data_IF_183404618102
#
_entry.id   IF_183404618102
#
_cell.length_a   1.000
_cell.length_b   1.000
_cell.length_c   1.000
_cell.angle_alpha   90.00
_cell.angle_beta   90.00
_cell.angle_gamma   90.00
#
_symmetry.space_group_name_H-M   'P 1'
#
loop_
_entity.id
_entity.type
_entity.pdbx_description
1 polymer ?
#
# COMPACT_ATOMS: atom_id res chain seq x y z
N UNK A 1 42.95 6.13 11.85
CA UNK A 1 43.03 6.95 13.43
C UNK A 1 44.24 6.26 14.11
N UNK A 2 44.59 4.71 14.05
CA UNK A 2 45.93 5.20 14.88
C UNK A 2 47.07 5.56 14.53
N UNK A 3 47.44 5.74 13.29
CA UNK A 3 48.21 7.30 12.73
C UNK A 3 48.77 8.13 13.44
N UNK A 4 46.81 8.82 13.56
CA UNK A 4 46.95 10.06 14.16
C UNK A 4 46.91 9.86 15.38
N UNK A 5 46.68 8.65 16.60
CA UNK A 5 46.78 8.55 18.08
C UNK A 5 48.21 8.54 18.66
N UNK A 6 48.91 7.87 17.94
CA UNK A 6 50.39 7.61 17.81
C UNK A 6 51.40 9.02 17.82
N UNK A 7 51.00 9.49 16.83
CA UNK A 7 51.93 10.68 16.42
C UNK A 7 50.99 12.13 17.79
N UNK A 8 49.55 11.76 17.78
CA UNK A 8 49.48 13.09 19.26
C UNK A 8 50.35 12.39 20.94
N UNK A 9 50.58 11.19 21.25
CA UNK A 9 51.13 10.82 22.26
C UNK A 9 52.23 10.82 21.81
N UNK A 10 53.13 10.42 21.05
CA UNK A 10 54.62 11.11 20.32
C UNK A 10 54.94 12.38 20.72
N UNK A 11 54.14 13.53 20.12
CA UNK A 11 53.86 14.43 20.70
C UNK A 11 53.82 15.22 21.91
N UNK A 12 52.52 14.67 22.09
CA UNK A 12 52.76 14.68 24.05
C UNK A 12 54.36 14.25 24.93
N UNK A 13 54.46 13.28 24.73
CA UNK A 13 55.78 12.87 25.39
C UNK A 13 56.64 13.80 24.72
N UNK A 14 57.25 14.14 23.43
CA UNK A 14 57.91 14.73 23.46
C UNK A 14 57.89 16.58 23.80
N UNK A 15 56.85 16.90 24.25
CA UNK A 15 56.40 18.43 24.73
C UNK A 15 56.99 18.31 26.13
N UNK A 16 56.47 17.05 26.95
CA UNK A 16 56.57 16.59 28.53
C UNK A 16 57.81 16.87 28.85
N UNK A 17 58.66 16.27 27.63
CA UNK A 17 60.00 15.66 28.02
C UNK A 17 60.97 17.08 27.64
N UNK A 18 60.48 17.85 26.56
CA UNK A 18 61.55 19.27 26.69
C UNK A 18 61.11 20.05 27.79
N UNK A 19 59.66 20.02 28.02
CA UNK A 19 59.95 20.72 29.56
C UNK A 19 60.36 20.39 30.50
N UNK A 20 60.77 19.34 30.48
CA UNK A 20 61.86 18.71 32.00
C UNK A 20 63.20 19.25 31.64
N UNK A 21 63.55 18.74 30.52
CA UNK A 21 64.76 19.37 29.86
C UNK A 21 65.24 20.97 30.13
N UNK A 22 63.92 21.81 29.69
CA UNK A 22 64.38 23.52 29.82
C UNK A 22 64.60 23.46 31.16
N UNK A 23 63.80 22.69 31.85
CA UNK A 23 63.27 23.38 33.46
C UNK A 23 64.49 22.42 34.21
N UNK A 24 65.00 21.93 34.01
CA UNK A 24 65.53 21.12 34.68
C UNK A 24 67.16 21.91 35.35
N UNK A 25 67.92 23.19 34.42
CA UNK A 25 68.59 24.02 35.00
C UNK A 25 68.10 24.31 36.44
N UNK A 26 66.96 24.16 36.59
CA UNK A 26 66.77 24.68 38.12
C UNK A 26 66.60 23.22 39.37
N UNK A 27 66.45 22.17 39.07
CA UNK A 27 65.99 20.92 39.78
C UNK A 27 67.45 20.20 40.37
N UNK A 28 67.44 19.97 41.71
CA UNK A 28 68.10 18.93 42.08
C UNK A 28 67.80 17.83 41.51
N UNK A 29 68.77 16.75 42.18
CA UNK A 29 68.28 15.41 41.61
C UNK A 29 67.48 14.58 42.20
N UNK A 30 66.94 14.79 42.93
CA UNK A 30 66.01 14.44 43.95
C UNK A 30 64.46 15.16 43.15
N UNK A 31 64.05 16.05 42.79
CA UNK A 31 63.40 16.60 42.33
C UNK A 31 62.98 16.30 40.73
N UNK A 32 64.13 16.20 40.13
CA UNK A 32 64.37 15.22 39.18
C UNK A 32 63.57 13.88 38.54
N UNK A 33 64.24 13.39 39.77
CA UNK A 33 63.25 12.12 40.49
C UNK A 33 62.23 12.01 40.02
N UNK A 34 61.72 12.51 40.83
CA UNK A 34 60.04 12.95 41.19
C UNK A 34 59.75 13.49 39.99
N UNK A 35 59.33 13.97 39.52
CA UNK A 35 59.23 14.46 37.96
C UNK A 35 58.90 13.22 37.09
N UNK A 36 59.95 12.89 36.95
CA UNK A 36 60.57 11.48 35.58
C UNK A 36 58.78 10.52 36.46
N UNK A 37 59.10 10.52 37.96
CA UNK A 37 58.17 8.97 38.79
C UNK A 37 56.98 9.20 38.11
N UNK A 38 56.64 10.65 38.22
CA UNK A 38 55.27 11.08 37.65
C UNK A 38 55.29 10.87 35.93
N UNK A 39 55.82 11.63 35.30
CA UNK A 39 55.87 11.34 34.05
C UNK A 39 55.82 9.85 33.53
N UNK A 40 56.46 9.12 34.03
CA UNK A 40 56.28 7.50 33.83
C UNK A 40 54.90 7.10 33.91
N UNK A 41 54.39 7.51 35.12
CA UNK A 41 52.88 7.11 35.47
C UNK A 41 51.94 7.47 34.72
N UNK A 42 52.32 8.54 34.21
CA UNK A 42 50.92 9.74 33.60
C UNK A 42 51.06 8.66 31.92
N UNK A 43 51.89 8.80 31.23
CA UNK A 43 52.30 8.32 29.94
C UNK A 43 52.41 7.14 29.79
N UNK A 44 52.75 6.14 31.02
CA UNK A 44 52.80 4.47 30.94
C UNK A 44 54.14 4.28 30.13
N UNK A 45 55.44 4.88 29.92
CA UNK A 45 56.37 5.04 30.00
C UNK A 45 57.97 4.35 30.61
N UNK A 46 58.47 3.41 29.99
CA UNK A 46 59.82 2.96 30.69
C UNK A 46 60.91 3.88 30.37
N UNK A 47 61.75 4.42 31.57
CA UNK A 47 62.78 5.16 31.52
C UNK A 47 64.02 4.66 32.41
N UNK A 48 64.95 5.35 31.79
CA UNK A 48 66.26 5.28 32.63
C UNK A 48 66.85 6.31 32.18
N UNK A 49 67.57 7.18 33.43
CA UNK A 49 68.32 8.26 33.76
C UNK A 49 69.83 7.93 33.99
N UNK A 50 71.12 7.74 33.49
CA UNK A 50 72.59 7.87 33.72
C UNK A 50 73.32 8.63 33.87
N UNK A 51 74.19 8.66 34.82
CA UNK A 51 75.65 9.73 34.54
C UNK A 51 76.28 9.70 33.35
N UNK A 52 77.31 10.35 33.33
CA UNK A 52 78.50 10.14 32.17
C UNK A 52 79.13 9.23 32.40
N UNK A 53 79.10 8.36 33.35
CA UNK A 53 80.17 7.29 33.99
C UNK A 53 78.93 6.06 33.68
N UNK A 54 78.17 5.84 33.14
CA UNK A 54 77.02 5.10 32.57
C UNK A 54 76.51 4.25 33.82
N UNK A 55 76.59 4.87 35.35
CA UNK A 55 75.60 4.60 36.17
C UNK A 55 73.93 4.72 36.21
N UNK A 56 73.37 4.07 36.70
CA UNK A 56 71.99 4.10 36.87
C UNK A 56 71.58 5.02 37.76
N UNK A 57 71.03 6.11 38.01
CA UNK A 57 70.42 6.93 39.04
C UNK A 57 68.98 7.14 39.05
N UNK A 58 68.12 6.42 38.06
CA UNK A 58 67.08 6.09 38.09
C UNK A 58 66.29 5.70 37.25
N UNK A 59 65.55 4.23 37.28
CA UNK A 59 64.73 3.26 36.43
C UNK A 59 63.47 3.27 37.10
N UNK A 60 62.69 3.07 35.83
CA UNK A 60 61.35 3.06 36.17
C UNK A 60 60.39 1.84 35.20
N UNK A 61 60.14 0.73 35.55
CA UNK A 61 59.52 -0.48 34.96
C UNK A 61 60.73 -1.14 33.70
N UNK A 62 61.04 -1.57 33.69
CA UNK A 62 62.32 -2.45 34.67
C UNK A 62 63.04 -3.54 33.89
N UNK A 63 62.18 -4.37 33.14
CA UNK A 63 62.86 -5.48 32.42
C UNK A 63 63.21 -5.02 31.26
N UNK A 64 62.40 -4.78 30.66
CA UNK A 64 62.58 -4.51 29.32
C UNK A 64 64.03 -3.41 28.88
N UNK A 65 64.06 -2.31 29.49
CA UNK A 65 65.45 -1.32 29.53
C UNK A 65 66.54 -1.61 30.32
N UNK A 66 66.08 -2.37 31.52
CA UNK A 66 67.40 -2.86 32.11
C UNK A 66 68.18 -4.06 31.39
N UNK A 67 67.46 -4.92 30.70
CA UNK A 67 67.56 -5.95 30.05
C UNK A 67 68.55 -5.32 29.07
N UNK A 68 68.16 -4.34 28.23
CA UNK A 68 68.96 -4.00 27.21
C UNK A 68 70.44 -3.18 27.57
N UNK A 69 70.60 -3.01 28.86
CA UNK A 69 71.96 -2.60 28.87
C UNK A 69 73.00 -3.86 29.80
N UNK A 70 72.05 -4.87 30.51
CA UNK A 70 73.08 -5.80 31.37
C UNK A 70 73.40 -6.94 29.94
N UNK A 71 73.38 -6.63 28.84
CA UNK A 71 73.85 -7.17 27.70
C UNK A 71 73.55 -8.91 27.44
N UNK A 72 72.00 -8.98 27.85
CA UNK A 72 71.07 -10.59 27.92
C UNK A 72 69.86 -10.36 27.13
N UNK A 73 69.67 -9.97 25.73
CA UNK A 73 68.28 -9.92 24.95
C UNK A 73 68.60 -11.00 24.37
N UNK A 74 67.51 -12.24 23.77
CA UNK A 74 67.38 -12.92 23.01
C UNK A 74 66.41 -12.01 22.02
N UNK A 75 67.02 -12.05 20.95
CA UNK A 75 66.50 -11.04 19.55
C UNK A 75 65.14 -12.13 19.00
N UNK A 76 64.41 -11.62 19.95
CA UNK A 76 62.50 -12.32 19.16
C UNK A 76 60.98 -11.46 19.98
N UNK A 77 61.32 -10.48 18.94
CA UNK A 77 60.20 -9.79 19.45
C UNK A 77 60.81 -8.19 19.27
N UNK A 78 60.99 -8.01 18.29
CA UNK A 78 60.79 -6.28 17.96
C UNK A 78 59.55 -5.88 18.24
N UNK A 79 59.14 -5.40 19.38
CA UNK A 79 57.88 -4.40 19.72
C UNK A 79 58.21 -2.96 19.33
N UNK A 80 57.55 -2.74 18.60
CA UNK A 80 57.73 -1.18 17.86
C UNK A 80 57.64 0.10 19.34
N UNK A 81 58.66 0.14 19.30
CA UNK A 81 58.76 1.15 21.03
C UNK A 81 59.58 2.79 20.33
N UNK A 82 59.08 3.28 20.30
CA UNK A 82 59.49 5.01 20.44
C UNK A 82 60.20 5.69 21.67
N UNK A 83 61.71 5.91 21.08
CA UNK A 83 62.39 6.02 21.93
C UNK A 83 62.89 7.33 21.99
N UNK A 84 63.06 8.28 23.36
CA UNK A 84 63.23 9.47 22.95
C UNK A 84 65.08 9.73 24.19
N UNK A 85 65.70 10.08 23.64
CA UNK A 85 66.90 10.43 24.28
C UNK A 85 67.23 12.01 24.42
N UNK A 86 67.78 12.16 25.67
CA UNK A 86 67.66 13.57 25.89
C UNK A 86 69.02 13.73 27.30
N UNK A 87 69.30 15.00 26.87
CA UNK A 87 71.06 15.18 27.86
C UNK A 87 70.58 16.54 28.72
N UNK A 88 70.62 16.07 30.27
CA UNK A 88 69.84 16.86 31.20
C UNK A 88 71.49 17.44 32.13
N UNK A 89 71.21 18.66 32.60
CA UNK A 89 72.09 19.58 33.41
C UNK A 89 71.27 20.19 34.06
N UNK A 90 71.91 19.52 35.62
CA UNK A 90 71.10 19.95 37.03
C UNK A 90 71.81 21.28 37.35
N UNK A 91 71.25 21.78 38.62
CA UNK A 91 71.52 22.99 38.97
C UNK A 91 72.69 23.17 39.92
N UNK A 92 73.41 21.96 40.32
CA UNK A 92 74.53 21.89 41.52
C UNK A 92 75.55 20.79 40.82
N UNK A 93 75.46 20.66 39.86
CA UNK A 93 76.24 19.42 38.89
C UNK A 93 76.90 19.88 37.96
N UNK A 94 78.02 19.75 38.10
CA UNK A 94 79.18 19.73 36.32
C UNK A 94 79.10 18.55 35.83
N UNK A 95 78.07 17.64 35.86
CA UNK A 95 78.23 16.07 35.14
C UNK A 95 77.14 16.02 34.31
N UNK A 96 76.40 15.66 33.26
CA UNK A 96 75.60 15.06 32.22
C UNK A 96 75.09 14.19 32.49
N UNK A 97 73.68 14.00 32.77
CA UNK A 97 72.99 12.68 32.53
C UNK A 97 72.17 12.44 31.20
N UNK A 98 71.78 11.45 31.08
CA UNK A 98 71.74 10.63 30.16
C UNK A 98 70.32 10.34 30.24
N UNK A 99 69.17 10.95 29.80
CA UNK A 99 67.65 10.07 29.68
C UNK A 99 67.35 9.31 28.76
N UNK A 100 67.09 8.48 28.77
CA UNK A 100 66.05 7.50 27.72
C UNK A 100 64.91 6.82 28.25
N UNK A 101 63.80 7.30 27.65
CA UNK A 101 62.47 7.08 27.27
C UNK A 101 62.05 5.89 26.00
N UNK A 102 61.49 5.39 26.59
CA UNK A 102 60.82 3.75 25.64
C UNK A 102 59.40 4.14 25.72
N UNK A 103 58.42 4.51 24.76
CA UNK A 103 56.82 4.33 25.13
C UNK A 103 56.32 3.02 23.95
N UNK A 104 55.84 2.01 24.70
CA UNK A 104 55.17 0.68 23.80
C UNK A 104 54.19 1.14 22.83
N UNK A 105 54.23 1.01 21.87
CA UNK A 105 52.85 1.42 20.70
C UNK A 105 52.28 0.02 20.63
N UNK A 106 52.40 -1.31 21.37
CA UNK A 106 51.71 -2.37 21.04
C UNK A 106 49.70 -2.45 21.15
N UNK A 107 49.70 -1.92 22.63
CA UNK A 107 48.52 -1.89 22.80
C UNK A 107 47.04 -1.02 21.35
N UNK A 108 47.63 -0.58 21.06
CA UNK A 108 47.29 0.23 20.32
C UNK A 108 46.88 -0.51 18.67
N UNK A 109 47.85 -1.65 18.53
CA UNK A 109 48.28 -2.13 17.19
C UNK A 109 47.42 -3.78 17.34
N UNK A 110 47.19 -4.31 18.63
CA UNK A 110 46.41 -5.31 18.53
C UNK A 110 44.74 -4.90 18.65
N UNK A 111 44.06 -4.22 19.65
CA UNK A 111 43.10 -3.36 18.87
C UNK A 111 42.67 -3.16 17.39
N UNK A 112 43.74 -2.64 16.83
CA UNK A 112 43.51 -2.87 15.46
C UNK A 112 43.20 -3.65 14.96
N UNK A 113 44.14 -4.51 14.76
CA UNK A 113 44.21 -6.27 14.02
C UNK A 113 42.96 -6.76 14.27
N UNK A 114 42.21 -6.75 16.09
CA UNK A 114 40.93 -6.99 15.91
C UNK A 114 39.63 -6.58 15.56
N UNK A 115 39.60 -4.89 15.29
CA UNK A 115 38.44 -4.42 14.44
C UNK A 115 38.70 -4.80 12.78
N UNK A 116 40.16 -4.75 12.42
CA UNK A 116 40.50 -5.37 11.04
C UNK A 116 39.65 -6.55 11.03
N UNK A 117 39.99 -7.34 11.18
CA UNK A 117 38.99 -8.97 11.33
C UNK A 117 37.97 -9.04 11.12
N UNK A 118 37.30 -7.82 12.33
CA UNK A 118 36.05 -8.04 12.31
C UNK A 118 35.09 -7.75 11.29
N UNK A 119 35.36 -6.06 11.45
CA UNK A 119 34.66 -5.30 10.14
C UNK A 119 33.92 -6.06 9.30
N UNK A 120 34.59 -6.98 8.31
CA UNK A 120 33.89 -7.65 7.28
C UNK A 120 33.02 -8.19 7.49
N UNK A 121 33.07 -8.81 8.61
CA UNK A 121 31.75 -9.35 9.56
C UNK A 121 30.72 -8.54 9.69
N UNK A 122 31.14 -7.74 10.28
CA UNK A 122 30.05 -6.33 10.35
C UNK A 122 29.45 -5.80 9.02
N UNK A 123 29.97 -5.82 8.00
CA UNK A 123 29.30 -4.92 6.63
C UNK A 123 28.58 -6.45 6.05
N UNK A 124 29.22 -7.30 6.15
CA UNK A 124 28.44 -8.66 5.60
C UNK A 124 27.12 -8.67 6.57
N UNK A 125 27.36 -8.67 7.96
CA UNK A 125 26.20 -8.38 8.68
C UNK A 125 25.14 -7.35 8.01
N UNK A 126 25.71 -6.21 8.38
CA UNK A 126 24.73 -5.21 8.02
C UNK A 126 24.05 -4.88 6.56
N UNK A 127 24.85 -5.68 5.74
CA UNK A 127 24.40 -6.13 3.81
C UNK A 127 22.86 -6.74 4.24
N UNK A 128 23.38 -7.62 5.09
CA UNK A 128 21.72 -8.62 4.93
C UNK A 128 21.08 -8.41 5.87
N UNK A 129 20.99 -7.68 6.62
CA UNK A 129 20.08 -6.48 7.50
C UNK A 129 18.85 -5.48 6.56
N UNK A 130 20.22 -5.05 6.07
CA UNK A 130 19.44 -3.97 4.95
C UNK A 130 18.19 -4.53 3.53
N UNK A 131 19.04 -5.74 3.50
CA UNK A 131 18.66 -6.60 2.26
C UNK A 131 17.34 -7.08 2.93
N UNK A 132 16.96 -7.31 3.99
CA UNK A 132 15.89 -7.98 4.64
C UNK A 132 14.88 -7.08 4.81
N UNK A 133 15.44 -5.80 5.80
CA UNK A 133 14.74 -4.43 5.94
C UNK A 133 13.95 -3.86 4.39
N UNK A 134 14.51 -3.86 3.13
CA UNK A 134 14.03 -3.66 2.29
C UNK A 134 13.24 -4.48 1.82
N UNK A 135 13.49 -5.89 1.82
CA UNK A 135 12.45 -6.70 1.69
C UNK A 135 10.96 -7.07 2.24
N UNK A 136 10.85 -7.01 3.73
CA UNK A 136 9.69 -6.15 4.43
C UNK A 136 9.31 -5.06 3.88
N UNK A 137 10.11 -4.32 3.82
CA UNK A 137 9.44 -2.74 3.64
C UNK A 137 8.87 -2.83 2.49
N UNK A 138 9.50 -3.28 1.10
CA UNK A 138 8.72 -3.61 0.22
C UNK A 138 7.42 -4.31 0.21
N UNK A 139 7.30 -5.47 0.60
CA UNK A 139 6.67 -6.20 0.86
C UNK A 139 5.50 -5.93 1.60
N UNK A 140 5.70 -5.12 2.53
CA UNK A 140 4.46 -4.88 3.49
C UNK A 140 3.83 -2.95 3.62
N UNK A 141 4.55 -2.40 2.92
CA UNK A 141 4.35 -1.35 2.34
C UNK A 141 4.04 -0.79 0.85
N UNK A 142 4.99 -1.21 -0.36
CA UNK A 142 5.16 -0.50 -1.46
C UNK A 142 3.86 -1.62 -2.01
N UNK A 143 3.95 -2.31 -1.58
CA UNK A 143 3.26 -3.79 -2.79
C UNK A 143 1.43 -3.51 -2.29
N UNK A 144 1.14 -2.83 -1.24
CA UNK A 144 -0.30 -2.99 -1.03
C UNK A 144 -0.67 -1.23 -1.43
N UNK A 145 0.24 -0.44 -1.44
CA UNK A 145 0.37 1.02 -1.43
C UNK A 145 0.05 1.09 -3.59
N UNK A 146 1.14 0.12 -4.03
CA UNK A 146 0.54 0.58 -5.75
C UNK A 146 -0.28 -0.42 -5.62
N UNK A 147 -0.84 -1.15 -5.11
CA UNK A 147 -2.87 -1.87 -5.36
C UNK A 147 -3.50 -0.77 -5.28
N UNK A 148 -3.55 -0.08 -3.84
CA UNK A 148 -4.49 0.59 -3.69
C UNK A 148 -4.34 1.86 -5.25
N UNK A 149 -3.40 2.33 -5.12
CA UNK A 149 -3.31 3.43 -6.45
C UNK A 149 -3.90 3.09 -7.91
N UNK A 150 -3.02 1.32 -7.83
CA UNK A 150 -3.80 0.71 -9.17
C UNK A 150 -5.35 0.76 -9.00
N UNK A 151 -6.05 0.51 -8.05
CA UNK A 151 -7.11 -0.12 -7.90
C UNK A 151 -8.32 1.45 -7.80
N UNK A 152 -7.36 3.00 -7.84
CA UNK A 152 -7.83 4.14 -7.28
C UNK A 152 -8.05 4.38 -9.33
N UNK A 153 -6.75 4.28 -9.48
CA UNK A 153 -6.72 5.14 -11.09
C UNK A 153 -7.42 4.18 -12.10
N UNK A 154 -8.38 2.49 -11.68
CA UNK A 154 -9.06 1.89 -12.57
C UNK A 154 -10.11 2.09 -12.33
N UNK A 155 -10.73 2.59 -10.88
CA UNK A 155 -12.13 3.46 -10.68
C UNK A 155 -11.87 4.47 -11.05
N UNK A 156 -11.31 5.37 -10.97
CA UNK A 156 -11.22 6.87 -12.20
C UNK A 156 -11.50 6.76 -13.10
N UNK A 157 -10.84 5.85 -14.08
CA UNK A 157 -10.96 5.28 -15.47
C UNK A 157 -12.99 4.92 -15.51
N UNK A 158 -13.06 4.14 -15.18
CA UNK A 158 -14.15 3.75 -14.98
C UNK A 158 -15.44 4.48 -15.19
N UNK A 159 -15.22 6.02 -13.99
CA UNK A 159 -16.02 7.22 -13.72
C UNK A 159 -15.88 7.97 -14.98
N UNK A 160 -15.00 8.14 -15.20
CA UNK A 160 -14.29 9.20 -17.13
C UNK A 160 -15.61 8.16 -18.01
N UNK A 161 -15.20 6.82 -17.82
CA UNK A 161 -15.74 5.99 -19.20
C UNK A 161 -17.15 6.28 -18.86
N UNK A 162 -17.69 6.05 -17.58
CA UNK A 162 -19.52 6.61 -17.37
C UNK A 162 -19.50 7.48 -18.03
N UNK A 163 -19.34 8.97 -17.65
CA UNK A 163 -19.39 9.69 -17.65
C UNK A 163 -19.90 10.32 -19.28
N UNK A 164 -18.62 10.22 -20.09
CA UNK A 164 -18.43 9.59 -21.35
C UNK A 164 -19.83 9.14 -22.03
N UNK A 165 -20.03 7.71 -21.42
CA UNK A 165 -21.12 7.14 -21.89
C UNK A 165 -22.49 7.66 -21.61
N UNK A 166 -22.60 8.45 -20.44
CA UNK A 166 -23.84 9.37 -20.52
C UNK A 166 -23.84 10.19 -21.26
N UNK A 167 -23.16 11.14 -21.40
CA UNK A 167 -22.82 12.19 -22.41
C UNK A 167 -23.30 12.17 -23.58
N UNK A 168 -22.59 10.67 -24.36
CA UNK A 168 -23.46 10.27 -25.92
C UNK A 168 -24.44 9.98 -25.37
N UNK A 169 -25.18 8.83 -24.46
CA UNK A 169 -26.63 8.81 -24.43
C UNK A 169 -27.28 9.42 -24.27
N UNK A 170 -27.37 11.01 -23.58
CA UNK A 170 -28.36 11.68 -23.58
C UNK A 170 -28.24 12.55 -25.02
N UNK A 171 -27.50 12.98 -25.49
CA UNK A 171 -26.99 13.42 -26.81
C UNK A 171 -27.93 12.92 -27.87
N UNK A 172 -28.15 11.82 -27.72
CA UNK A 172 -28.76 11.11 -28.94
C UNK A 172 -30.70 11.56 -28.80
N UNK A 173 -31.47 11.22 -27.69
CA UNK A 173 -32.64 11.46 -28.02
C UNK A 173 -32.76 13.01 -28.09
N UNK A 174 -31.75 13.90 -27.65
CA UNK A 174 -31.53 15.29 -27.87
C UNK A 174 -32.28 15.47 -29.50
N UNK A 175 -31.25 14.95 -29.26
CA UNK A 175 -30.71 15.08 -31.34
C UNK A 175 -31.79 14.80 -31.91
N UNK A 176 -32.81 13.95 -31.49
CA UNK A 176 -33.78 13.19 -32.22
C UNK A 176 -35.01 14.00 -32.09
N UNK A 177 -35.50 14.14 -31.18
CA UNK A 177 -36.16 15.48 -30.52
C UNK A 177 -36.24 16.69 -31.17
N UNK A 178 -34.97 17.39 -31.38
CA UNK A 178 -34.74 18.60 -32.16
C UNK A 178 -34.83 18.47 -33.77
N UNK A 179 -34.52 17.36 -33.81
CA UNK A 179 -34.53 17.07 -35.36
C UNK A 179 -36.14 16.40 -35.77
N UNK A 180 -37.20 16.36 -35.16
CA UNK A 180 -38.46 16.00 -34.86
C UNK A 180 -39.28 17.27 -34.98
N UNK A 181 -38.73 18.26 -34.23
CA UNK A 181 -39.15 19.40 -33.90
C UNK A 181 -38.80 20.32 -35.08
N UNK A 182 -37.70 20.44 -35.30
CA UNK A 182 -37.41 21.00 -36.59
C UNK A 182 -38.28 21.22 -37.95
N UNK A 183 -38.31 19.21 -38.03
CA UNK A 183 -38.72 18.71 -39.29
C UNK A 183 -40.66 19.15 -39.38
N UNK A 184 -40.64 19.19 -38.20
CA UNK A 184 -42.55 19.83 -38.27
C UNK A 184 -42.28 21.24 -38.21
N UNK A 185 -41.51 22.10 -37.44
CA UNK A 185 -41.80 23.77 -37.67
C UNK A 185 -41.67 23.96 -39.39
N UNK A 186 -40.60 23.63 -40.01
CA UNK A 186 -40.16 23.84 -41.67
C UNK A 186 -41.07 22.53 -42.23
N UNK A 187 -41.91 21.99 -41.88
CA UNK A 187 -42.95 21.18 -42.69
C UNK A 187 -42.26 20.20 -43.55
N UNK A 188 -40.95 19.83 -43.22
CA UNK A 188 -40.49 18.67 -44.20
C UNK A 188 -40.50 17.52 -43.89
N UNK A 189 -41.28 16.50 -45.77
CA UNK A 189 -41.04 15.42 -45.38
C UNK A 189 -42.35 14.44 -44.71
N UNK A 190 -41.92 13.47 -43.95
CA UNK A 190 -42.53 12.94 -43.49
C UNK A 190 -42.92 13.54 -41.74
N UNK A 191 -42.04 14.46 -41.24
CA UNK A 191 -42.37 15.48 -40.42
C UNK A 191 -44.04 16.49 -40.57
N UNK A 192 -44.35 16.69 -41.75
CA UNK A 192 -45.73 16.90 -42.34
C UNK A 192 -47.13 16.24 -40.83
N UNK A 193 -46.70 15.24 -40.79
CA UNK A 193 -47.87 14.26 -39.78
C UNK A 193 -47.01 14.95 -38.20
N UNK A 194 -47.55 16.30 -38.09
CA UNK A 194 -47.61 16.59 -36.95
C UNK A 194 -47.68 15.74 -35.37
N UNK A 195 -49.27 15.27 -35.60
CA UNK A 195 -49.63 14.53 -34.68
C UNK A 195 -49.09 13.63 -34.47
N UNK A 196 -48.08 12.49 -35.46
CA UNK A 196 -47.94 11.05 -34.92
C UNK A 196 -46.57 11.50 -34.85
N UNK A 197 -45.43 12.78 -35.00
CA UNK A 197 -44.16 13.14 -34.70
C UNK A 197 -44.58 13.51 -33.58
N UNK A 198 -45.42 14.49 -32.50
CA UNK A 198 -45.75 15.17 -31.88
C UNK A 198 -45.22 14.40 -30.72
N UNK A 199 -46.24 12.83 -30.87
CA UNK A 199 -46.32 11.86 -29.91
C UNK A 199 -45.26 11.14 -29.82
N UNK A 200 -44.39 10.53 -31.30
CA UNK A 200 -42.90 10.09 -30.51
C UNK A 200 -42.07 11.24 -30.21
N UNK A 201 -42.13 12.38 -30.44
CA UNK A 201 -41.26 13.42 -29.53
C UNK A 201 -41.32 13.54 -28.13
N UNK A 202 -42.32 12.87 -27.59
CA UNK A 202 -43.12 12.98 -26.59
C UNK A 202 -42.73 12.33 -25.40
N UNK A 203 -42.77 10.96 -26.81
CA UNK A 203 -42.48 9.54 -25.67
C UNK A 203 -40.92 9.55 -25.74
N UNK A 204 -40.12 10.26 -26.71
CA UNK A 204 -38.66 10.04 -26.47
C UNK A 204 -38.26 10.94 -25.08
N UNK A 205 -39.21 12.56 -25.29
CA UNK A 205 -38.99 13.17 -23.93
C UNK A 205 -39.22 12.30 -22.76
N UNK A 206 -40.36 11.21 -22.31
CA UNK A 206 -40.48 10.46 -21.21
C UNK A 206 -39.29 9.59 -21.17
N UNK A 207 -38.77 9.11 -22.09
CA UNK A 207 -37.29 8.03 -21.84
C UNK A 207 -36.05 8.89 -21.82
N UNK A 208 -35.95 9.96 -21.76
CA UNK A 208 -34.97 10.98 -21.88
C UNK A 208 -35.21 11.34 -20.57
N UNK A 209 -36.21 11.35 -19.88
CA UNK A 209 -35.95 11.33 -18.23
C UNK A 209 -36.31 10.43 -17.30
N UNK A 210 -36.95 9.14 -18.12
CA UNK A 210 -36.45 8.11 -16.65
C UNK A 210 -34.86 7.84 -17.10
N UNK A 211 -34.03 8.32 -18.09
CA UNK A 211 -32.52 8.18 -18.06
C UNK A 211 -32.22 8.93 -16.92
N UNK A 212 -32.38 9.95 -17.46
CA UNK A 212 -32.04 11.09 -16.17
C UNK A 212 -32.12 10.91 -14.64
N UNK A 213 -33.67 10.07 -14.76
CA UNK A 213 -34.01 9.74 -13.11
C UNK A 213 -33.07 8.86 -12.72
N UNK A 214 -32.45 7.48 -13.36
CA UNK A 214 -31.59 6.33 -13.06
C UNK A 214 -30.33 6.80 -12.90
N UNK A 215 -29.80 7.86 -13.74
CA UNK A 215 -28.40 8.50 -13.45
C UNK A 215 -28.61 9.42 -12.15
N UNK A 216 -29.36 10.19 -11.75
CA UNK A 216 -29.56 11.05 -10.91
C UNK A 216 -29.05 10.00 -9.43
N UNK A 217 -30.08 8.49 -9.70
CA UNK A 217 -30.28 7.46 -8.53
C UNK A 217 -28.66 6.77 -8.44
N UNK A 218 -27.81 6.56 -9.88
CA UNK A 218 -26.75 6.08 -9.12
C UNK A 218 -25.79 7.26 -8.60
N UNK A 219 -26.06 8.54 -9.21
CA UNK A 219 -25.05 9.38 -8.63
C UNK A 219 -25.35 9.65 -7.17
N UNK A 220 -26.61 9.38 -6.39
CA UNK A 220 -27.11 9.48 -4.86
C UNK A 220 -26.77 8.10 -4.34
N UNK A 221 -26.21 7.08 -4.53
CA UNK A 221 -25.57 5.92 -4.36
C UNK A 221 -24.87 6.07 -3.94
N UNK A 222 -23.46 6.36 -4.94
CA UNK A 222 -22.16 6.56 -5.06
C UNK A 222 -21.74 7.32 -4.15
N UNK A 223 -22.72 8.48 -3.39
CA UNK A 223 -22.37 9.57 -2.61
C UNK A 223 -23.16 8.39 -1.47
N UNK A 224 -24.12 8.00 -1.08
CA UNK A 224 -24.83 7.65 -0.02
C UNK A 224 -24.28 5.82 0.46
N UNK A 225 -23.27 5.77 -0.01
CA UNK A 225 -22.76 4.10 0.82
C UNK A 225 -22.79 4.33 2.03
N UNK A 226 -23.27 4.97 2.89
CA UNK A 226 -22.67 4.75 4.11
C UNK A 226 -24.21 4.83 5.01
N UNK A 227 -25.16 4.80 4.86
CA UNK A 227 -26.43 5.21 5.44
C UNK A 227 -27.65 4.36 4.61
N UNK A 228 -27.41 2.75 4.66
CA UNK A 228 -28.58 1.76 4.65
C UNK A 228 -29.72 1.69 5.88
N UNK A 229 -30.65 2.65 5.43
CA UNK A 229 -32.28 1.78 6.61
C UNK A 229 -32.81 0.46 6.66
N UNK A 230 -32.16 0.12 7.39
CA UNK A 230 -32.43 -1.95 6.97
C UNK A 230 -33.29 -1.79 8.17
N UNK A 231 -33.99 -2.33 8.04
CA UNK A 231 -35.44 -2.58 8.66
C UNK A 231 -35.71 -4.40 8.31
N UNK A 232 -36.74 -4.68 9.33
CA UNK A 232 -37.02 -6.23 9.10
C UNK A 232 -38.57 -6.24 8.18
N UNK A 233 -38.20 -7.25 7.49
CA UNK A 233 -39.49 -7.07 6.18
C UNK A 233 -39.94 -8.46 5.88
N UNK A 234 -41.06 -8.51 5.49
CA UNK A 234 -41.71 -9.49 5.09
C UNK A 234 -41.54 -10.02 3.27
N UNK A 235 -40.78 -10.47 3.03
CA UNK A 235 -40.29 -10.71 1.23
C UNK A 235 -41.41 -11.10 0.67
N UNK A 236 -41.71 -12.07 1.46
CA UNK A 236 -43.28 -12.73 0.88
C UNK A 236 -44.08 -11.86 0.11
N UNK A 237 -44.90 -11.14 1.20
CA UNK A 237 -45.91 -10.03 0.63
C UNK A 237 -45.10 -9.01 -0.03
N UNK A 238 -44.04 -8.66 -0.10
CA UNK A 238 -43.41 -7.57 -0.47
C UNK A 238 -43.28 -7.94 -2.38
N UNK A 239 -43.33 -9.03 -2.33
CA UNK A 239 -43.14 -9.59 -3.97
C UNK A 239 -44.33 -10.18 -4.13
N UNK A 240 -45.63 -10.47 -3.08
CA UNK A 240 -46.66 -10.30 -3.58
C UNK A 240 -47.27 -8.69 -4.47
N UNK A 241 -47.08 -8.08 -3.57
CA UNK A 241 -47.72 -7.10 -4.06
C UNK A 241 -46.73 -6.30 -5.06
N UNK A 242 -45.35 -6.51 -5.59
CA UNK A 242 -44.46 -6.13 -6.49
C UNK A 242 -45.26 -6.88 -8.06
N UNK A 243 -45.52 -8.04 -8.09
CA UNK A 243 -45.78 -9.27 -8.74
C UNK A 243 -47.42 -8.41 -9.41
N UNK A 244 -47.91 -8.17 -8.26
CA UNK A 244 -49.45 -8.18 -8.96
C UNK A 244 -49.48 -6.52 -9.49
N UNK A 245 -48.86 -6.04 -9.32
CA UNK A 245 -48.84 -3.97 -10.02
C UNK A 245 -48.12 -4.99 -11.23
N UNK A 246 -47.86 -6.09 -12.04
CA UNK A 246 -46.79 -5.66 -13.22
C UNK A 246 -47.83 -6.95 -14.21
N UNK A 247 -48.94 -7.63 -13.17
CA UNK A 247 -49.88 -8.32 -13.88
C UNK A 247 -50.36 -8.06 -15.32
N UNK A 248 -50.40 -6.86 -15.61
CA UNK A 248 -51.10 -6.42 -16.73
C UNK A 248 -50.28 -6.26 -18.03
N UNK A 249 -48.81 -6.14 -17.31
CA UNK A 249 -47.64 -5.90 -18.56
C UNK A 249 -47.32 -7.55 -18.78
N UNK A 250 -47.34 -8.79 -17.62
CA UNK A 250 -47.19 -9.80 -18.10
C UNK A 250 -48.67 -10.41 -19.25
N UNK A 251 -49.72 -10.12 -18.41
CA UNK A 251 -50.91 -10.88 -19.91
C UNK A 251 -50.68 -9.90 -21.19
N UNK A 252 -50.74 -8.63 -20.99
CA UNK A 252 -50.37 -7.91 -22.17
C UNK A 252 -49.69 -8.34 -23.47
N UNK A 253 -48.58 -8.94 -23.28
CA UNK A 253 -46.89 -10.01 -23.90
C UNK A 253 -47.07 -11.33 -23.51
N UNK A 254 -48.60 -11.66 -22.99
CA UNK A 254 -48.96 -13.19 -23.34
C UNK A 254 -48.28 -14.07 -22.29
N UNK A 255 -47.23 -13.70 -21.41
CA UNK A 255 -46.52 -14.46 -21.00
C UNK A 255 -46.73 -15.40 -19.44
N UNK A 256 -46.73 -16.56 -19.24
CA UNK A 256 -47.23 -17.55 -18.22
C UNK A 256 -46.07 -17.22 -16.92
N UNK A 257 -46.87 -16.83 -15.71
CA UNK A 257 -46.45 -16.39 -14.65
C UNK A 257 -46.36 -17.38 -13.48
N UNK A 258 -44.78 -18.17 -13.17
CA UNK A 258 -45.05 -19.32 -12.22
C UNK A 258 -44.63 -18.97 -10.67
N UNK A 259 -45.09 -18.59 -10.39
CA UNK A 259 -45.29 -17.74 -8.93
C UNK A 259 -45.33 -19.05 -7.55
N UNK A 260 -44.08 -19.08 -6.94
CA UNK A 260 -43.57 -20.16 -6.02
C UNK A 260 -42.76 -19.65 -4.64
N UNK A 261 -43.79 -19.09 -3.78
CA UNK A 261 -43.10 -18.06 -2.57
C UNK A 261 -43.44 -18.79 -1.10
N UNK A 262 -42.28 -19.28 -0.89
CA UNK A 262 -43.01 -19.56 0.58
C UNK A 262 -43.43 -18.23 1.56
N UNK A 263 -44.32 -18.53 2.14
CA UNK A 263 -45.23 -17.71 3.49
C UNK A 263 -43.96 -17.25 4.37
N UNK A 264 -43.93 -16.20 4.89
CA UNK A 264 -43.36 -15.18 5.95
C UNK A 264 -42.03 -15.65 5.87
N UNK A 265 -41.38 -15.09 4.71
CA UNK A 265 -39.73 -14.77 4.55
C UNK A 265 -39.35 -13.67 5.09
N UNK A 266 -39.00 -13.40 6.01
CA UNK A 266 -38.28 -12.53 6.58
C UNK A 266 -36.86 -12.12 6.50
N UNK A 267 -36.51 -10.82 6.23
CA UNK A 267 -35.01 -10.45 5.84
C UNK A 267 -35.25 -9.35 6.12
N UNK A 268 -33.51 -8.74 6.47
CA UNK A 268 -33.26 -7.00 7.31
C UNK A 268 -32.50 -6.82 6.20
N UNK A 269 -32.90 -5.73 5.59
CA UNK A 269 -32.41 -5.16 4.23
C UNK A 269 -33.01 -3.69 4.26
N UNK A 270 -32.82 -2.78 3.00
CA UNK A 270 -33.92 -1.67 2.63
C UNK A 270 -34.22 -1.47 2.11
N UNK A 271 -36.19 -1.62 1.91
CA UNK A 271 -37.17 -1.77 1.58
C UNK A 271 -37.26 -1.22 1.00
N UNK A 272 -37.26 -0.01 0.26
CA UNK A 272 -36.76 0.84 -0.90
C UNK A 272 -35.93 0.52 -1.99
N UNK A 273 -34.37 -0.10 -1.35
CA UNK A 273 -33.69 -0.28 -2.32
C UNK A 273 -34.23 -1.50 -2.82
N UNK A 274 -34.20 -2.67 -2.13
CA UNK A 274 -35.04 -3.83 -2.26
C UNK A 274 -35.94 -3.81 -3.25
N UNK A 275 -36.78 -2.89 -2.91
CA UNK A 275 -38.26 -2.43 -4.26
C UNK A 275 -37.28 -2.42 -5.52
N UNK A 276 -36.58 -1.67 -5.27
CA UNK A 276 -36.07 -1.36 -6.88
C UNK A 276 -35.56 -2.52 -7.06
N UNK A 277 -34.58 -3.09 -6.43
CA UNK A 277 -33.90 -4.18 -6.99
C UNK A 277 -35.38 -5.44 -7.89
N UNK A 278 -35.86 -5.91 -7.07
CA UNK A 278 -37.19 -6.82 -7.25
C UNK A 278 -37.58 -6.03 -8.69
N UNK A 279 -38.28 -4.80 -8.80
CA UNK A 279 -38.60 -3.97 -9.66
C UNK A 279 -37.86 -4.31 -11.42
N UNK A 280 -36.25 -3.81 -10.96
CA UNK A 280 -35.79 -3.74 -12.19
C UNK A 280 -35.79 -5.90 -13.04
N UNK A 281 -35.49 -6.64 -11.54
CA UNK A 281 -35.21 -7.95 -12.25
C UNK A 281 -36.70 -8.18 -13.42
N UNK A 282 -37.80 -7.87 -12.32
CA UNK A 282 -39.31 -8.40 -12.64
C UNK A 282 -40.02 -7.59 -14.13
N UNK A 283 -39.16 -6.39 -14.70
CA UNK A 283 -39.13 -5.83 -15.65
C UNK A 283 -38.40 -5.88 -16.75
N UNK A 284 -36.89 -6.75 -16.52
CA UNK A 284 -35.99 -7.62 -17.26
C UNK A 284 -36.85 -8.03 -17.59
N UNK A 285 -37.20 -9.43 -16.79
CA UNK A 285 -38.00 -10.46 -17.38
C UNK A 285 -39.06 -10.47 -18.00
N UNK A 286 -40.00 -9.06 -17.70
CA UNK A 286 -41.02 -9.08 -18.97
C UNK A 286 -40.33 -8.79 -20.24
N UNK A 287 -39.92 -7.63 -20.09
CA UNK A 287 -39.28 -6.62 -21.12
C UNK A 287 -38.25 -8.27 -22.34
N UNK A 288 -37.00 -8.82 -21.76
CA UNK A 288 -36.68 -9.96 -23.09
C UNK A 288 -37.48 -11.14 -22.99
N UNK A 289 -38.63 -11.41 -22.37
CA UNK A 289 -38.98 -12.93 -22.94
C UNK A 289 -40.08 -12.23 -23.98
N UNK A 290 -40.01 -13.61 -24.58
CA UNK A 290 -40.46 -13.50 -25.95
C UNK A 290 -42.06 -13.81 -25.75
N UNK A 291 -43.27 -13.27 -26.55
CA UNK A 291 -44.54 -13.62 -26.12
C UNK A 291 -45.13 -15.10 -26.15
N UNK A 292 -45.75 -15.68 -25.58
CA UNK A 292 -45.56 -17.36 -24.58
C UNK A 292 -44.98 -17.92 -24.02
N UNK A 293 -43.81 -17.28 -23.84
CA UNK A 293 -42.67 -18.04 -22.61
C UNK A 293 -43.31 -17.49 -21.32
N UNK A 294 -42.30 -18.32 -20.38
CA UNK A 294 -42.55 -18.06 -18.57
C UNK A 294 -41.73 -17.00 -18.30
N UNK A 295 -42.37 -16.49 -17.00
CA UNK A 295 -41.46 -16.26 -15.95
C UNK A 295 -41.79 -17.14 -14.62
N UNK A 296 -40.50 -17.07 -14.11
CA UNK A 296 -40.57 -18.15 -12.96
C UNK A 296 -40.10 -17.14 -11.73
N UNK A 297 -41.03 -17.26 -10.44
CA UNK A 297 -40.38 -16.08 -9.14
C UNK A 297 -40.66 -17.56 -8.34
N UNK A 298 -39.52 -18.01 -7.59
CA UNK A 298 -39.61 -18.64 -6.56
C UNK A 298 -38.70 -17.68 -4.99
N UNK A 299 -39.40 -18.22 -4.30
CA UNK A 299 -38.53 -17.71 -2.92
C UNK A 299 -38.74 -18.61 -1.85
N UNK A 300 -37.68 -19.14 -1.29
CA UNK A 300 -37.86 -20.25 -0.14
C UNK A 300 -36.63 -20.25 0.55
N UNK A 301 -36.51 -20.57 1.91
CA UNK A 301 -35.84 -20.64 3.02
C UNK A 301 -34.89 -21.70 2.33
N UNK A 302 -33.73 -21.63 2.50
CA UNK A 302 -32.48 -22.44 1.81
C UNK A 302 -32.47 -23.70 3.20
N UNK A 303 -32.63 -25.16 3.32
CA UNK A 303 -32.13 -26.02 4.43
C UNK A 303 -30.97 -26.00 4.86
N UNK A 304 -30.02 -26.03 3.96
CA UNK A 304 -28.62 -26.09 3.86
C UNK A 304 -28.15 -24.40 4.74
N UNK A 305 -28.20 -23.46 4.76
CA UNK A 305 -27.70 -22.24 4.75
C UNK A 305 -28.58 -21.40 5.83
N UNK A 306 -29.48 -21.84 6.05
CA UNK A 306 -30.92 -21.08 6.59
C UNK A 306 -30.98 -19.62 5.87
N UNK A 307 -30.55 -19.56 5.05
CA UNK A 307 -30.67 -18.12 4.33
C UNK A 307 -32.49 -17.99 3.20
N UNK A 308 -32.86 -17.10 3.25
CA UNK A 308 -33.95 -16.50 2.51
C UNK A 308 -33.25 -16.57 0.82
N UNK A 309 -33.53 -17.94 -0.11
CA UNK A 309 -33.11 -17.32 -1.74
C UNK A 309 -34.41 -16.93 -2.13
N UNK A 310 -34.00 -15.88 -3.34
CA UNK A 310 -34.74 -14.95 -4.32
C UNK A 310 -34.11 -15.30 -5.23
N UNK A 311 -35.39 -16.02 -6.35
CA UNK A 311 -34.92 -16.79 -7.38
C UNK A 311 -35.97 -15.95 -8.72
N UNK A 312 -35.52 -15.59 -9.83
CA UNK A 312 -36.23 -14.73 -11.11
C UNK A 312 -35.86 -15.04 -12.02
N UNK A 313 -36.70 -16.34 -13.02
CA UNK A 313 -35.85 -16.71 -14.13
C UNK A 313 -37.07 -16.57 -15.42
N UNK A 314 -36.18 -15.58 -16.37
CA UNK A 314 -36.92 -15.60 -17.88
C UNK A 314 -36.88 -16.56 -18.66
N UNK A 315 -37.78 -17.68 -19.72
CA UNK A 315 -37.47 -18.03 -20.86
C UNK A 315 -37.42 -17.51 -21.95
N UNK A 316 -37.22 -18.31 -23.05
CA UNK A 316 -36.92 -17.68 -24.29
C UNK A 316 -35.56 -16.58 -24.71
N UNK A 317 -35.13 -16.69 -23.55
CA UNK A 317 -33.52 -16.38 -23.66
C UNK A 317 -32.27 -17.17 -23.23
N UNK A 318 -31.23 -16.62 -23.98
CA UNK A 318 -30.24 -16.75 -23.66
C UNK A 318 -28.90 -15.44 -23.47
N UNK A 319 -28.11 -15.77 -22.86
CA UNK A 319 -27.01 -14.90 -22.22
C UNK A 319 -25.84 -15.90 -22.70
N UNK A 320 -24.81 -15.21 -23.83
CA UNK A 320 -23.61 -16.01 -23.86
C UNK A 320 -22.84 -15.57 -22.28
N UNK A 321 -22.02 -16.92 -22.46
CA UNK A 321 -21.09 -16.98 -20.99
C UNK A 321 -20.15 -15.65 -20.77
N UNK A 322 -19.79 -15.52 -21.93
CA UNK A 322 -18.50 -14.16 -22.01
C UNK A 322 -19.37 -12.53 -21.93
N UNK A 323 -20.45 -12.94 -21.46
CA UNK A 323 -21.56 -11.40 -21.00
C UNK A 323 -21.90 -11.66 -20.12
N UNK A 324 -21.96 -12.69 -19.26
CA UNK A 324 -22.75 -12.49 -17.73
C UNK A 324 -22.09 -11.75 -16.86
N UNK A 325 -20.75 -11.65 -16.97
CA UNK A 325 -20.39 -10.62 -16.29
C UNK A 325 -20.28 -9.22 -16.36
N UNK A 326 -20.49 -8.47 -18.10
CA UNK A 326 -20.10 -7.40 -18.72
C UNK A 326 -21.97 -6.98 -18.52
N UNK A 327 -22.60 -7.58 -18.75
CA UNK A 327 -24.73 -7.24 -18.34
C UNK A 327 -24.55 -6.54 -16.44
N UNK A 328 -23.54 -6.19 -16.06
CA UNK A 328 -23.26 -5.41 -14.68
C UNK A 328 -23.01 -4.04 -15.38
N UNK A 329 -22.04 -4.31 -16.19
CA UNK A 329 -21.55 -2.73 -16.53
C UNK A 329 -22.80 -1.74 -16.77
N UNK A 330 -22.54 -0.51 -16.58
CA UNK A 330 -23.28 1.02 -16.91
C UNK A 330 -23.42 0.43 -18.52
N UNK A 331 -24.87 0.91 -19.17
CA UNK A 331 -25.17 1.22 -20.15
C UNK A 331 -24.65 0.06 -20.87
N UNK A 332 -24.17 -1.19 -20.96
CA UNK A 332 -24.24 -2.26 -21.33
C UNK A 332 -25.35 -3.36 -21.80
N UNK A 333 -25.46 -3.36 -22.87
CA UNK A 333 -26.63 -4.12 -23.92
C UNK A 333 -25.83 -5.80 -24.47
N UNK A 334 -26.38 -6.98 -24.70
CA UNK A 334 -26.34 -7.76 -25.36
C UNK A 334 -26.34 -7.61 -26.65
N UNK A 335 -27.16 -6.74 -27.23
CA UNK A 335 -27.71 -6.36 -28.88
C UNK A 335 -27.29 -5.26 -29.00
N UNK A 336 -26.02 -5.21 -29.49
CA UNK A 336 -25.66 -3.40 -30.29
C UNK A 336 -26.45 -2.88 -31.43
N UNK A 337 -27.94 -3.71 -31.76
CA UNK A 337 -28.22 -3.26 -32.72
C UNK A 337 -29.13 -2.54 -31.78
N UNK A 338 -29.50 -1.22 -31.95
CA UNK A 338 -29.85 -0.26 -31.55
C UNK A 338 -31.54 -0.39 -32.37
N UNK A 339 -31.97 -1.02 -31.75
CA UNK A 339 -33.60 -1.64 -32.15
C UNK A 339 -34.07 -1.01 -31.14
N UNK A 340 -34.53 0.27 -31.19
CA UNK A 340 -35.39 1.25 -30.01
C UNK A 340 -36.56 0.11 -29.76
N UNK A 341 -37.31 -0.88 -30.46
CA UNK A 341 -38.24 -1.24 -30.24
C UNK A 341 -38.17 -2.27 -28.74
N UNK A 342 -36.47 -2.79 -28.18
CA UNK A 342 -37.22 -3.09 -26.97
C UNK A 342 -36.62 -2.31 -25.85
N UNK A 343 -36.58 -0.82 -26.10
CA UNK A 343 -36.00 0.32 -25.24
C UNK A 343 -35.36 0.13 -23.92
N UNK A 344 -34.57 0.87 -23.38
CA UNK A 344 -33.84 0.59 -22.25
C UNK A 344 -32.41 0.97 -21.75
N UNK A 345 -32.01 1.90 -21.02
CA UNK A 345 -30.74 2.66 -20.72
C UNK A 345 -29.34 1.54 -20.34
N UNK A 346 -30.03 0.14 -20.03
CA UNK A 346 -28.90 -0.61 -19.83
C UNK A 346 -27.98 -0.13 -18.32
N UNK A 347 -28.91 0.62 -17.46
CA UNK A 347 -28.41 0.52 -16.05
C UNK A 347 -29.40 -0.19 -15.26
N UNK A 348 -30.61 -0.76 -15.35
CA UNK A 348 -31.35 -1.44 -14.61
C UNK A 348 -30.43 -2.66 -13.69
N UNK A 349 -29.70 -3.24 -14.65
CA UNK A 349 -28.92 -4.60 -13.56
C UNK A 349 -27.32 -3.89 -13.23
N UNK A 350 -26.89 -2.49 -13.61
CA UNK A 350 -26.07 -1.80 -12.39
C UNK A 350 -26.51 -1.58 -11.76
N UNK A 351 -27.78 -0.91 -11.34
CA UNK A 351 -28.15 -0.50 -10.15
C UNK A 351 -28.60 -1.70 -9.01
N UNK A 352 -29.20 -2.66 -9.84
CA UNK A 352 -28.94 -3.62 -9.03
C UNK A 352 -28.02 -4.41 -8.40
N UNK A 353 -26.83 -4.44 -9.38
CA UNK A 353 -25.59 -4.65 -8.84
C UNK A 353 -25.32 -4.24 -7.44
N UNK A 354 -25.28 -2.40 -7.60
CA UNK A 354 -25.03 -1.41 -6.64
C UNK A 354 -25.57 -2.20 -4.95
N UNK A 355 -27.02 -2.13 -5.46
CA UNK A 355 -27.89 -1.97 -4.43
C UNK A 355 -26.79 -3.41 -3.71
N UNK A 356 -27.14 -4.74 -4.61
CA UNK A 356 -26.78 -5.93 -3.96
C UNK A 356 -25.47 -5.90 -2.74
N UNK A 357 -24.65 -5.10 -3.77
CA UNK A 357 -23.22 -4.78 -2.93
C UNK A 357 -23.07 -3.82 -1.89
N UNK A 358 -24.18 -2.77 -2.01
CA UNK A 358 -23.58 -2.19 -0.79
C UNK A 358 -24.53 -2.64 0.57
N UNK A 359 -25.53 -3.58 0.24
CA UNK A 359 -26.19 -4.42 1.57
C UNK A 359 -25.37 -5.79 1.76
N UNK A 360 -24.21 -5.85 0.74
CA UNK A 360 -22.84 -7.16 1.43
C UNK A 360 -24.11 -8.64 0.81
N UNK A 361 -24.68 -8.16 0.01
CA UNK A 361 -25.49 -9.72 -0.49
C UNK A 361 -25.27 -10.61 -1.49
N UNK A 362 -24.35 -11.91 -1.22
CA UNK A 362 -24.08 -12.43 -2.43
C UNK A 362 -25.21 -12.60 -3.91
N UNK A 363 -25.02 -12.50 -4.75
CA UNK A 363 -26.39 -12.40 -6.23
C UNK A 363 -25.15 -13.28 -7.21
N UNK A 364 -26.37 -13.76 -7.85
CA UNK A 364 -25.44 -14.47 -8.97
C UNK A 364 -26.94 -14.91 -10.40
N UNK A 365 -26.04 -14.73 -11.85
CA UNK A 365 -26.52 -14.53 -12.88
C UNK A 365 -26.29 -15.75 -13.77
N UNK A 366 -27.20 -16.88 -14.08
CA UNK A 366 -26.73 -17.68 -14.72
C UNK A 366 -27.76 -17.59 -16.05
N UNK A 367 -27.13 -18.14 -17.40
CA UNK A 367 -27.73 -18.41 -18.25
C UNK A 367 -27.89 -20.18 -18.65
N UNK A 368 -28.63 -20.21 -19.24
CA UNK A 368 -29.10 -21.76 -19.45
C UNK A 368 -29.73 -22.10 -20.85
N UNK A 369 -30.04 -22.51 -21.21
CA UNK A 369 -30.36 -23.11 -22.64
C UNK A 369 -31.37 -22.23 -23.88
N UNK A 370 -32.13 -22.19 -22.57
CA UNK A 370 -33.47 -21.70 -23.46
C UNK A 370 -34.11 -20.37 -21.78
N UNK A 371 -33.29 -20.23 -21.19
CA UNK A 371 -33.47 -19.32 -19.75
C UNK A 371 -32.09 -18.40 -19.75
N UNK A 372 -32.78 -17.44 -18.63
CA UNK A 372 -31.94 -16.59 -17.85
C UNK A 372 -32.19 -16.46 -16.49
N UNK A 373 -31.28 -17.25 -15.19
CA UNK A 373 -31.73 -16.97 -13.90
C UNK A 373 -31.03 -16.08 -13.35
N UNK A 374 -31.34 -15.06 -12.19
CA UNK A 374 -30.86 -14.49 -11.40
C UNK A 374 -31.35 -14.92 -9.73
N UNK A 375 -30.73 -15.13 -9.52
CA UNK A 375 -30.23 -15.87 -7.66
C UNK A 375 -29.81 -14.50 -6.56
N UNK A 376 -30.92 -14.24 -5.89
CA UNK A 376 -30.26 -13.29 -4.36
C UNK A 376 -30.23 -14.04 -3.42
N UNK A 377 -29.06 -13.86 -2.26
CA UNK A 377 -28.86 -14.76 -1.24
C UNK A 377 -29.04 -13.53 -0.39
N UNK A 378 -30.05 -13.73 1.05
CA UNK A 378 -30.14 -12.62 1.91
C UNK A 378 -30.07 -13.52 3.21
#
# INVERSE_FOLDING_TARGET
MPAYYHQYKIQALQDSVKSIVDDSKFYDIDELQERLYFLGKKQNVAMILTNDKGYIIFGKNDQHITNKYAGNIPMSNQLKEYNIKATIKLKDSSELYHLEIAMPLQPIDEANIVLRNIMPFIIVAAFFIALLGAYIYSNTITKPLIQIINKEREEEKKRKEFIATISHELKTPITIISGQLEGMIYNIGKYKDRETYLKKSYDCTQELKALVDEMMEISKSEILEKDLKLEVINLSDLLKDLVNRQNYLIDEKNLELNYKVEKNLIIKVDKEKIIKVINNLINNAIKYSPSGEKIIIKAFKSKASKTVVLEIENTGVTIEEKYLSEVFNPFFRVEKSRNRKTGGSGLGLYIVSQILKSHNLYYKMESKKNSVLFTIYF
#
